data_IF_622771598051
#
_entry.id   IF_622771598051
#
_cell.length_a   1.000
_cell.length_b   1.000
_cell.length_c   1.000
_cell.angle_alpha   90.00
_cell.angle_beta   90.00
_cell.angle_gamma   90.00
#
_symmetry.space_group_name_H-M   'P 1'
#
loop_
_entity.id
_entity.type
_entity.pdbx_description
1 polymer ?
#
# COMPACT_ATOMS: atom_id res chain seq x y z
N UNK A 1 3.88 4.48 2.48
CA UNK A 1 4.10 3.42 4.32
C UNK A 1 5.45 2.10 3.72
N UNK A 2 5.18 1.77 2.55
CA UNK A 2 6.48 1.01 2.98
C UNK A 2 8.07 1.37 3.09
N UNK A 3 8.62 2.81 2.89
CA UNK A 3 9.57 3.53 2.72
C UNK A 3 9.34 3.40 4.73
N UNK A 4 8.36 3.58 4.89
CA UNK A 4 8.77 3.91 6.52
C UNK A 4 8.53 2.57 7.40
N UNK A 5 8.40 1.62 6.56
CA UNK A 5 8.37 0.20 7.36
C UNK A 5 9.58 -0.32 7.42
N UNK A 6 10.72 0.32 8.04
CA UNK A 6 12.43 -0.05 8.27
C UNK A 6 12.62 -0.92 8.19
N UNK A 7 11.71 -2.33 8.65
CA UNK A 7 12.24 -3.47 9.24
C UNK A 7 10.69 -4.43 8.31
N UNK A 8 11.96 -5.88 7.76
CA UNK A 8 11.15 -6.65 7.30
C UNK A 8 9.72 -7.15 7.89
N UNK A 9 9.98 -7.61 9.22
CA UNK A 9 8.61 -7.93 10.37
C UNK A 9 8.04 -6.68 10.13
N UNK A 10 8.21 -6.04 10.08
CA UNK A 10 7.35 -4.41 10.11
C UNK A 10 6.60 -3.79 9.15
N UNK A 11 7.17 -4.46 7.33
CA UNK A 11 6.12 -4.17 6.28
C UNK A 11 5.79 -5.35 6.24
N UNK A 12 5.79 -6.85 7.17
CA UNK A 12 5.05 -7.86 6.66
C UNK A 12 3.85 -7.91 7.33
N UNK A 13 3.95 -7.21 9.00
CA UNK A 13 3.29 -7.13 9.73
C UNK A 13 1.99 -6.02 8.92
N UNK A 14 2.39 -5.22 8.93
CA UNK A 14 1.60 -4.16 8.26
C UNK A 14 1.02 -4.63 6.51
N UNK A 15 1.59 -5.25 5.58
CA UNK A 15 0.75 -5.65 4.56
C UNK A 15 -0.18 -6.86 5.17
N UNK A 16 -0.02 -7.94 6.07
CA UNK A 16 -0.80 -8.88 6.99
C UNK A 16 -1.89 -7.92 7.68
N UNK A 17 -1.74 -7.09 8.36
CA UNK A 17 -3.01 -6.26 8.61
C UNK A 17 -3.95 -5.79 8.13
N UNK A 18 -3.20 -5.33 6.43
CA UNK A 18 -4.54 -5.14 5.44
C UNK A 18 -4.79 -5.77 4.83
N UNK A 19 -4.79 -7.36 5.30
CA UNK A 19 -5.80 -7.90 4.72
C UNK A 19 -4.72 -9.12 3.56
N UNK A 20 -3.56 -8.94 3.24
CA UNK A 20 -2.66 -9.55 2.35
C UNK A 20 -2.12 -10.85 3.15
N UNK A 21 -2.70 -12.12 2.54
CA UNK A 21 -2.24 -13.26 3.43
C UNK A 21 -0.40 -13.41 3.86
N UNK A 22 -0.70 -14.18 4.72
CA UNK A 22 0.58 -14.45 5.59
C UNK A 22 2.00 -14.50 4.68
N UNK A 23 1.76 -15.46 3.79
CA UNK A 23 2.38 -16.04 2.65
C UNK A 23 2.95 -14.61 1.88
N UNK A 24 2.25 -14.33 1.02
CA UNK A 24 2.15 -12.75 0.10
C UNK A 24 2.92 -11.69 0.46
N UNK A 25 2.76 -11.55 1.97
CA UNK A 25 3.18 -10.85 3.04
C UNK A 25 4.69 -11.18 3.22
N UNK A 26 4.87 -11.89 3.27
CA UNK A 26 6.33 -12.57 3.48
C UNK A 26 7.69 -12.24 2.18
N UNK A 27 6.67 -12.78 0.90
CA UNK A 27 7.30 -12.65 -0.13
C UNK A 27 7.64 -11.31 -0.86
N UNK A 28 6.71 -10.34 -0.28
CA UNK A 28 7.10 -8.95 -0.89
C UNK A 28 8.16 -8.42 0.25
N UNK A 29 8.05 -8.62 1.54
CA UNK A 29 8.89 -7.98 2.68
C UNK A 29 10.29 -8.58 2.67
N UNK A 30 10.60 -9.63 2.04
CA UNK A 30 11.72 -10.46 1.80
C UNK A 30 12.29 -10.15 0.56
N UNK A 31 11.50 -9.45 0.24
CA UNK A 31 12.36 -8.99 -1.65
C UNK A 31 13.13 -8.36 -1.22
N UNK A 32 14.43 -8.09 -2.33
CA UNK A 32 15.41 -7.39 -2.25
C UNK A 32 14.93 -6.24 -3.52
N UNK A 33 14.08 -6.29 -3.87
CA UNK A 33 13.50 -5.08 -4.96
C UNK A 33 13.58 -3.69 -4.24
N UNK A 34 14.29 -2.89 -4.82
CA UNK A 34 13.34 -1.34 -4.14
C UNK A 34 12.74 -0.56 -4.46
N UNK A 35 11.84 0.39 -3.37
CA UNK A 35 10.67 0.55 -3.05
C UNK A 35 10.11 0.91 -4.33
N UNK A 36 10.38 1.24 -5.45
CA UNK A 36 9.84 1.62 -6.74
C UNK A 36 9.52 0.37 -7.17
N UNK A 37 9.53 -0.54 -7.06
CA UNK A 37 9.33 -2.01 -7.46
C UNK A 37 8.36 -3.04 -7.05
N UNK A 38 8.92 -2.66 -5.62
CA UNK A 38 7.93 -3.02 -4.45
C UNK A 38 6.19 -1.70 -4.74
N UNK A 39 6.49 -0.39 -4.95
CA UNK A 39 4.98 0.01 -4.81
C UNK A 39 3.68 -0.63 -5.84
N UNK A 40 4.42 -0.96 -7.03
CA UNK A 40 3.53 -1.52 -8.10
C UNK A 40 3.47 -3.09 -7.96
N UNK A 41 3.88 -3.52 -6.93
CA UNK A 41 3.53 -5.33 -6.70
C UNK A 41 1.88 -5.47 -6.35
N UNK A 42 1.00 -6.74 -6.34
CA UNK A 42 -0.22 -6.60 -6.27
C UNK A 42 -0.43 -6.86 -4.62
N UNK A 43 0.72 -7.16 -3.93
CA UNK A 43 0.89 -7.75 -2.74
C UNK A 43 0.21 -5.47 -2.14
N UNK A 44 1.49 -5.09 -2.75
CA UNK A 44 1.27 -3.33 -1.94
C UNK A 44 -0.18 -2.92 -2.35
N UNK A 45 -0.72 -3.11 -3.95
CA UNK A 45 -2.13 -2.50 -4.50
C UNK A 45 -3.52 -3.07 -3.79
N UNK A 46 -3.22 -4.56 -2.75
CA UNK A 46 -4.09 -5.45 -2.38
C UNK A 46 -3.95 -4.13 -0.99
N UNK A 47 -2.73 -4.27 -0.71
CA UNK A 47 -2.76 -3.39 1.01
C UNK A 47 -2.86 -2.05 1.17
N UNK A 48 -2.58 -1.54 0.10
CA UNK A 48 -3.04 0.30 -0.16
C UNK A 48 -3.50 0.14 -1.33
N UNK A 49 -4.98 0.27 -1.08
CA UNK A 49 -6.30 0.47 -1.94
C UNK A 49 -6.04 1.87 -2.04
N UNK A 50 -7.23 2.06 -3.13
CA UNK A 50 -7.86 3.75 -3.20
C UNK A 50 -8.19 4.14 -1.43
N UNK A 51 -9.32 2.94 -1.64
CA UNK A 51 -10.21 3.05 -0.38
C UNK A 51 -9.37 2.88 1.12
N UNK A 52 -7.99 2.38 0.80
CA UNK A 52 -7.28 2.90 1.83
C UNK A 52 -6.45 4.03 1.94
N UNK A 53 -6.30 4.58 1.14
CA UNK A 53 -6.07 6.00 1.49
C UNK A 53 -6.67 7.27 1.16
N UNK A 54 -8.37 6.64 1.00
CA UNK A 54 -9.53 7.76 1.77
C UNK A 54 -9.51 7.58 3.30
N UNK A 55 -9.28 6.04 3.84
CA UNK A 55 -9.25 6.13 4.86
C UNK A 55 -7.99 6.69 5.91
N UNK A 56 -7.00 6.86 5.73
CA UNK A 56 -5.78 7.71 5.97
C UNK A 56 -6.17 8.96 5.84
N UNK A 57 -6.79 9.89 4.86
CA UNK A 57 -7.65 11.45 4.42
C UNK A 57 -6.63 11.75 3.49
N UNK A 58 -6.44 10.89 2.10
CA UNK A 58 -5.75 11.70 1.10
C UNK A 58 -6.58 11.79 0.37
N UNK A 59 -6.58 13.33 0.21
CA UNK A 59 -7.57 13.85 -0.72
C UNK A 59 -7.40 13.79 -2.24
N UNK A 60 -8.61 13.48 -2.86
CA UNK A 60 -9.04 12.62 -3.90
C UNK A 60 -8.90 13.44 -5.47
N UNK A 61 -8.25 13.69 -6.22
CA UNK A 61 -7.91 14.73 -6.91
C UNK A 61 -9.05 14.77 -8.38
N UNK A 62 -9.59 13.89 -8.78
CA UNK A 62 -10.13 13.31 -9.42
C UNK A 62 -11.96 13.59 -9.50
N UNK A 63 -12.10 12.91 -7.60
CA UNK A 63 -13.38 13.19 -7.26
C UNK A 63 -13.69 14.79 -6.87
N UNK A 64 -12.46 15.36 -6.25
CA UNK A 64 -12.88 16.66 -6.30
C UNK A 64 -13.28 18.03 -7.83
N UNK A 65 -12.06 17.38 -8.86
CA UNK A 65 -12.06 17.83 -9.73
C UNK A 65 -13.62 18.09 -10.57
N UNK A 66 -14.21 16.91 -10.44
CA UNK A 66 -15.63 16.43 -10.93
C UNK A 66 -16.51 17.07 -10.24
N UNK A 67 -16.55 17.54 -9.18
CA UNK A 67 -17.11 18.27 -7.54
C UNK A 67 -17.22 19.52 -8.19
N UNK A 68 -15.99 19.97 -8.70
CA UNK A 68 -15.81 21.43 -9.05
C UNK A 68 -16.19 22.19 -10.44
N UNK A 69 -15.96 21.21 -10.97
CA UNK A 69 -16.38 21.39 -12.53
C UNK A 69 -17.64 20.94 -13.69
N UNK A 70 -18.09 20.00 -12.41
CA UNK A 70 -19.81 19.61 -13.00
C UNK A 70 -21.21 20.67 -12.34
#
# INVERSE_FOLDING_TARGET
RLKQCKRVITLQRFLESRGVDSWQSWILALSGKGHWRKSGCPQTHQALSNKWFESVGLYNLTLNYERLNN
#
